data_IF_901467563181
#
_entry.id   IF_901467563181
#
_cell.length_a   1.000
_cell.length_b   1.000
_cell.length_c   1.000
_cell.angle_alpha   90.00
_cell.angle_beta   90.00
_cell.angle_gamma   90.00
#
_symmetry.space_group_name_H-M   'P 1'
#
loop_
_entity.id
_entity.type
_entity.pdbx_description
1 polymer ?
#
# COMPACT_ATOMS: atom_id res chain seq x y z
N UNK A 1 -20.29 -42.05 12.54
CA UNK A 1 -19.77 -40.74 11.22
C UNK A 1 -20.99 -39.69 11.27
N UNK A 2 -22.48 -39.85 11.83
CA UNK A 2 -23.34 -38.68 11.88
C UNK A 2 -22.85 -37.95 13.20
N UNK A 3 -22.22 -38.05 14.08
CA UNK A 3 -22.18 -37.25 15.08
C UNK A 3 -20.60 -36.24 14.34
N UNK A 4 -19.79 -37.00 13.53
CA UNK A 4 -18.95 -35.87 12.91
C UNK A 4 -19.50 -34.76 11.87
N UNK A 5 -20.35 -35.36 11.15
CA UNK A 5 -20.72 -34.49 9.95
C UNK A 5 -21.57 -33.35 11.03
N UNK A 6 -22.27 -33.50 12.19
CA UNK A 6 -22.82 -32.18 12.53
C UNK A 6 -21.90 -31.41 13.12
N UNK A 7 -20.27 -31.50 13.58
CA UNK A 7 -19.35 -31.29 14.00
C UNK A 7 -18.67 -30.72 12.53
N UNK A 8 -18.82 -30.95 12.07
CA UNK A 8 -18.08 -30.55 10.85
C UNK A 8 -19.18 -29.14 9.93
N UNK A 9 -20.44 -29.67 10.00
CA UNK A 9 -21.02 -28.43 9.88
C UNK A 9 -20.84 -27.16 10.61
N UNK A 10 -20.80 -27.43 11.86
CA UNK A 10 -20.94 -26.47 12.93
C UNK A 10 -19.87 -25.50 12.83
N UNK A 11 -18.41 -26.24 12.63
CA UNK A 11 -17.16 -25.58 12.39
C UNK A 11 -17.50 -24.11 10.76
N UNK A 12 -17.78 -25.34 10.11
CA UNK A 12 -17.96 -24.36 8.45
C UNK A 12 -18.88 -22.60 8.99
N UNK A 13 -19.65 -22.69 9.72
CA UNK A 13 -20.68 -21.78 10.11
C UNK A 13 -20.03 -20.61 10.73
N UNK A 14 -18.87 -20.46 12.16
CA UNK A 14 -17.69 -20.24 12.60
C UNK A 14 -17.06 -19.20 11.80
N UNK A 15 -16.99 -19.64 10.29
CA UNK A 15 -15.73 -19.29 10.10
C UNK A 15 -16.37 -17.84 8.97
N UNK A 16 -17.35 -17.26 9.05
CA UNK A 16 -17.88 -16.14 8.65
C UNK A 16 -17.46 -14.86 9.34
N UNK A 17 -16.29 -14.53 9.68
CA UNK A 17 -15.67 -13.18 10.06
C UNK A 17 -15.35 -12.24 8.74
N UNK A 18 -16.10 -10.96 9.38
CA UNK A 18 -15.98 -9.81 8.23
C UNK A 18 -14.73 -9.50 8.04
N UNK A 19 -13.46 -9.51 9.14
CA UNK A 19 -12.19 -8.88 9.13
C UNK A 19 -11.85 -10.33 10.25
N UNK A 20 -10.75 -10.89 9.91
CA UNK A 20 -10.25 -11.89 10.74
C UNK A 20 -9.11 -11.61 11.55
N UNK A 21 -8.88 -10.25 11.18
CA UNK A 21 -7.78 -9.43 11.96
C UNK A 21 -7.95 -8.38 12.77
N UNK A 22 -7.86 -8.60 13.85
CA UNK A 22 -8.35 -7.90 15.28
C UNK A 22 -7.63 -6.31 14.95
N UNK A 23 -8.57 -5.39 15.01
CA UNK A 23 -8.07 -3.54 15.30
C UNK A 23 -7.26 -3.35 15.78
N UNK A 24 -6.68 -2.50 15.58
CA UNK A 24 -4.97 -2.36 16.28
C UNK A 24 -5.40 -1.25 16.99
N UNK A 25 -4.84 -0.99 18.27
CA UNK A 25 -5.04 0.15 19.04
C UNK A 25 -5.25 1.61 18.72
N UNK A 26 -3.96 1.91 18.01
CA UNK A 26 -3.73 3.09 17.45
C UNK A 26 -4.00 2.67 15.81
N UNK A 27 -5.71 2.76 15.00
CA UNK A 27 -5.81 2.67 13.88
C UNK A 27 -5.65 4.38 13.21
N UNK A 28 -5.21 3.82 12.34
CA UNK A 28 -4.89 4.60 11.29
C UNK A 28 -6.23 5.15 10.41
N UNK A 29 -6.13 6.14 10.00
CA UNK A 29 -7.52 6.41 9.12
C UNK A 29 -7.10 5.93 7.74
N UNK A 30 -7.87 5.67 6.71
CA UNK A 30 -8.05 5.38 5.45
C UNK A 30 -7.35 5.99 4.58
N UNK A 31 -7.80 7.21 4.91
CA UNK A 31 -6.46 8.28 3.80
C UNK A 31 -5.07 8.47 4.09
N UNK A 32 -4.99 8.46 5.29
CA UNK A 32 -3.55 8.56 5.69
C UNK A 32 -2.98 7.16 5.50
N UNK A 33 -3.93 5.93 5.54
CA UNK A 33 -3.02 4.54 5.54
C UNK A 33 -2.83 4.45 3.44
N UNK A 34 -3.52 5.74 2.64
CA UNK A 34 -3.70 5.60 1.23
C UNK A 34 -2.38 6.11 1.02
N UNK A 35 -2.15 7.56 2.01
CA UNK A 35 -0.80 8.59 2.00
C UNK A 35 0.35 7.65 2.17
N UNK A 36 0.49 6.43 3.43
CA UNK A 36 1.68 6.01 3.47
C UNK A 36 1.94 4.93 2.32
N UNK A 37 0.94 4.26 1.48
CA UNK A 37 0.93 3.02 0.50
C UNK A 37 1.21 3.64 -0.49
N UNK A 38 0.98 5.19 -1.30
CA UNK A 38 1.57 6.18 -1.95
C UNK A 38 3.18 6.81 -1.66
N UNK A 39 3.51 6.94 -0.76
CA UNK A 39 4.78 7.42 -0.87
C UNK A 39 5.76 5.81 -0.36
N UNK A 40 5.47 5.13 -0.31
CA UNK A 40 6.18 3.27 -0.19
C UNK A 40 6.68 3.37 -1.52
N UNK A 41 5.07 3.52 -2.61
CA UNK A 41 5.19 3.05 -4.00
C UNK A 41 5.96 4.27 -4.73
N UNK A 42 6.38 5.36 -4.53
CA UNK A 42 7.35 6.30 -4.70
C UNK A 42 8.50 5.95 -4.64
N UNK A 43 9.05 5.41 -3.23
CA UNK A 43 10.27 5.35 -2.63
C UNK A 43 10.94 4.13 -3.40
N UNK A 44 9.70 2.96 -3.09
CA UNK A 44 10.39 1.84 -4.05
C UNK A 44 10.72 1.88 -5.54
N UNK A 45 9.95 2.63 -6.07
CA UNK A 45 9.72 2.94 -7.27
C UNK A 45 11.13 3.36 -7.76
N UNK A 46 11.65 4.64 -7.00
CA UNK A 46 13.05 5.14 -6.58
C UNK A 46 14.08 4.32 -6.82
N UNK A 47 13.91 3.42 -5.67
CA UNK A 47 15.22 2.26 -5.40
C UNK A 47 15.30 1.26 -6.49
N UNK A 48 13.86 0.81 -7.29
CA UNK A 48 14.01 0.19 -8.28
C UNK A 48 14.64 0.58 -9.50
N UNK A 49 14.60 1.96 -9.73
CA UNK A 49 14.72 3.04 -11.02
C UNK A 49 16.24 3.40 -10.72
N UNK A 50 16.66 3.85 -9.38
CA UNK A 50 17.46 4.40 -9.45
C UNK A 50 18.73 4.01 -7.98
N UNK A 51 19.10 2.85 -8.02
CA UNK A 51 19.33 2.12 -6.09
C UNK A 51 20.07 2.76 -5.65
N UNK A 52 20.93 3.83 -6.04
CA UNK A 52 22.07 4.33 -5.42
C UNK A 52 21.43 6.02 -4.71
N UNK A 53 20.17 6.19 -5.49
CA UNK A 53 19.72 7.37 -5.13
C UNK A 53 19.28 7.48 -3.42
N UNK A 54 18.14 6.56 -2.70
CA UNK A 54 18.16 6.68 -1.48
C UNK A 54 19.31 6.61 -0.66
N UNK A 55 20.41 5.49 -1.02
CA UNK A 55 21.00 5.06 0.13
C UNK A 55 22.76 6.44 -0.07
N UNK A 56 23.14 7.31 -1.51
CA UNK A 56 23.55 8.21 -0.99
C UNK A 56 22.88 9.71 -0.79
N UNK A 57 21.34 9.22 -0.43
CA UNK A 57 20.78 10.53 0.60
C UNK A 57 20.72 9.90 1.65
N UNK A 58 21.02 8.86 2.42
CA UNK A 58 21.13 7.96 3.59
C UNK A 58 19.77 7.67 3.93
N UNK A 59 18.76 7.72 2.73
CA UNK A 59 17.16 7.47 3.22
C UNK A 59 16.61 6.38 3.32
N UNK A 60 16.47 5.45 4.58
CA UNK A 60 15.76 4.24 4.65
C UNK A 60 14.14 4.51 4.61
N UNK A 61 13.71 3.70 3.68
CA UNK A 61 12.11 4.25 3.37
C UNK A 61 11.17 3.35 4.76
N UNK A 62 11.70 2.70 5.64
CA UNK A 62 10.45 2.08 7.13
C UNK A 62 11.06 3.55 7.67
N UNK A 63 12.06 4.29 8.17
CA UNK A 63 12.26 5.14 8.67
C UNK A 63 11.72 6.81 8.08
N UNK A 64 11.39 6.43 7.36
CA UNK A 64 11.38 7.98 6.47
C UNK A 64 10.05 7.75 7.05
N UNK A 65 9.03 6.59 6.70
CA UNK A 65 7.31 6.61 6.70
C UNK A 65 7.12 7.10 8.12
N UNK A 66 8.08 6.59 9.36
CA UNK A 66 7.49 6.34 10.52
C UNK A 66 7.77 7.93 11.01
N UNK A 67 9.21 8.19 10.45
CA UNK A 67 9.21 10.48 11.00
C UNK A 67 8.35 11.12 9.82
N UNK A 68 8.07 10.80 8.65
CA UNK A 68 6.45 11.43 8.24
C UNK A 68 5.53 11.27 8.45
N UNK A 69 4.85 10.23 8.83
CA UNK A 69 3.90 10.13 9.50
C UNK A 69 3.57 10.31 11.17
N UNK A 70 4.92 10.45 11.72
CA UNK A 70 5.06 10.38 12.97
C UNK A 70 3.72 9.19 13.92
N UNK A 71 4.45 8.24 13.20
CA UNK A 71 3.76 6.30 13.60
C UNK A 71 5.33 5.68 14.02
N UNK A 72 4.91 4.58 14.78
CA UNK A 72 6.34 3.43 15.11
C UNK A 72 5.99 2.34 14.19
N UNK A 73 6.97 1.41 14.21
CA UNK A 73 6.96 -0.02 13.66
C UNK A 73 5.80 -0.58 14.01
N UNK A 74 5.34 -0.78 15.06
CA UNK A 74 4.69 -1.46 15.45
C UNK A 74 2.91 -1.38 15.09
N UNK A 75 2.78 0.16 15.05
CA UNK A 75 1.32 1.01 14.53
C UNK A 75 1.39 0.63 12.94
N UNK A 76 2.57 1.43 12.58
CA UNK A 76 2.64 0.32 10.82
C UNK A 76 2.31 -0.67 10.56
N UNK A 77 3.16 -1.66 11.30
CA UNK A 77 2.54 -2.93 10.95
C UNK A 77 1.39 -3.94 11.39
N UNK A 78 0.88 -3.31 12.74
CA UNK A 78 -0.29 -3.56 12.73
C UNK A 78 -2.00 -2.84 11.80
N UNK A 79 -1.61 -1.63 11.64
CA UNK A 79 -2.65 -0.92 10.51
C UNK A 79 -1.91 -1.84 8.83
N UNK A 80 -1.37 -1.98 8.35
CA UNK A 80 -1.11 -2.75 7.44
C UNK A 80 -1.58 -4.20 7.60
N UNK A 81 -1.24 -4.82 8.74
CA UNK A 81 -1.97 -6.17 8.13
C UNK A 81 -3.60 -5.86 8.57
N UNK A 82 -4.41 -5.27 9.01
CA UNK A 82 -5.27 -4.78 9.95
C UNK A 82 -6.60 -4.58 8.28
N UNK A 83 -6.03 -3.67 6.93
CA UNK A 83 -6.36 -2.59 6.40
C UNK A 83 -6.07 -4.16 5.23
N UNK A 84 -5.00 -5.13 5.42
CA UNK A 84 -4.84 -6.16 4.78
C UNK A 84 -5.81 -7.32 4.36
N UNK A 85 -6.28 -7.69 5.74
CA UNK A 85 -7.63 -8.23 6.02
C UNK A 85 -8.64 -8.21 5.64
N UNK A 86 -9.08 -7.41 5.10
CA UNK A 86 -10.49 -6.94 4.21
C UNK A 86 -9.59 -6.35 2.68
N UNK A 87 -9.79 -7.52 1.83
CA UNK A 87 -9.54 -7.47 0.66
C UNK A 87 -9.88 -6.26 -0.48
N UNK A 88 -10.85 -5.76 -0.03
CA UNK A 88 -12.24 -4.90 -0.83
C UNK A 88 -11.62 -3.52 -0.40
N UNK A 89 -11.05 -3.36 0.86
CA UNK A 89 -10.90 -1.75 1.63
C UNK A 89 -9.30 -1.77 1.14
N UNK A 90 -8.22 -2.92 0.86
CA UNK A 90 -7.15 -2.84 0.99
C UNK A 90 -7.27 -2.51 -0.96
N UNK A 91 -7.79 -2.97 -1.67
CA UNK A 91 -8.02 -3.03 -2.94
C UNK A 91 -8.66 -0.97 -3.35
N UNK A 92 -9.75 -0.94 -2.58
CA UNK A 92 -10.09 0.31 -2.73
C UNK A 92 -9.03 1.43 -2.33
N UNK A 93 -8.32 1.13 -1.66
CA UNK A 93 -6.78 2.13 -0.99
C UNK A 93 -5.78 2.25 -2.44
N UNK A 94 -5.65 1.01 -2.85
CA UNK A 94 -4.97 0.70 -4.15
C UNK A 94 -5.42 1.65 -5.09
N UNK A 95 -6.48 1.29 -5.63
CA UNK A 95 -7.40 2.58 -6.80
C UNK A 95 -7.01 3.66 -6.64
N UNK A 96 -7.28 4.38 -5.44
CA UNK A 96 -7.11 5.90 -4.97
C UNK A 96 -6.02 6.16 -5.57
N UNK A 97 -4.83 5.55 -4.98
CA UNK A 97 -3.28 5.83 -5.26
C UNK A 97 -3.24 5.28 -6.16
N UNK A 98 -3.58 4.70 -7.39
CA UNK A 98 -3.14 4.69 -8.85
C UNK A 98 -3.82 5.80 -9.26
N UNK A 99 -5.12 5.92 -9.42
CA UNK A 99 -5.97 7.34 -9.88
C UNK A 99 -5.28 8.57 -9.80
N UNK A 100 -4.54 8.45 -8.25
CA UNK A 100 -3.60 9.78 -8.01
C UNK A 100 -2.32 10.37 -8.86
N UNK A 101 -1.77 8.98 -9.35
CA UNK A 101 -0.37 8.90 -9.96
C UNK A 101 -0.90 9.15 -11.01
N UNK A 102 -2.07 8.52 -12.10
CA UNK A 102 -2.43 8.81 -13.30
C UNK A 102 -2.93 10.51 -13.37
N UNK A 103 -3.61 11.23 -12.28
CA UNK A 103 -4.10 12.87 -12.22
C UNK A 103 -2.54 13.47 -12.31
N UNK A 104 -1.39 12.71 -11.36
CA UNK A 104 0.16 13.32 -11.78
C UNK A 104 0.36 13.18 -12.91
N UNK A 105 0.66 12.36 -13.69
CA UNK A 105 0.91 12.28 -14.77
C UNK A 105 0.28 13.27 -16.05
N UNK A 106 -1.14 12.91 -15.84
CA UNK A 106 -1.63 13.66 -16.86
C UNK A 106 -1.43 15.58 -16.46
N UNK A 107 -1.42 15.65 -15.60
CA UNK A 107 -0.89 16.91 -15.22
C UNK A 107 0.81 17.58 -15.51
N UNK A 108 1.54 16.46 -15.86
CA UNK A 108 3.02 16.79 -16.27
C UNK A 108 2.73 17.08 -18.06
N UNK A 109 1.85 16.12 -18.53
CA UNK A 109 1.98 16.09 -19.41
C UNK A 109 0.87 17.47 -20.52
N UNK A 110 0.77 18.01 -19.82
CA UNK A 110 -0.03 19.47 -20.15
C UNK A 110 0.72 20.55 -20.27
N UNK A 111 1.68 20.09 -19.49
CA UNK A 111 3.00 21.57 -19.89
C UNK A 111 3.46 21.13 -20.71
N UNK A 112 3.73 22.37 -21.83
CA UNK A 112 4.22 22.42 -23.31
C UNK A 112 5.43 21.63 -22.80
N UNK A 113 5.43 20.63 -23.83
CA UNK A 113 7.16 19.80 -24.21
C UNK A 113 8.18 20.93 -24.74
N UNK A 114 8.73 21.93 -24.29
CA UNK A 114 9.84 22.36 -24.84
C UNK A 114 11.54 21.28 -23.99
N UNK A 115 11.58 20.24 -25.00
CA UNK A 115 12.85 19.45 -24.60
C UNK A 115 12.42 18.10 -24.83
N UNK A 116 12.26 17.47 -25.74
CA UNK A 116 12.60 15.72 -25.55
C UNK A 116 13.58 16.47 -26.54
N UNK A 117 14.35 15.66 -25.81
CA UNK A 117 15.60 14.73 -26.53
C UNK A 117 15.86 13.51 -25.08
N UNK A 118 15.50 12.35 -26.62
CA UNK A 118 15.42 10.96 -26.17
C UNK A 118 15.56 10.06 -24.69
N UNK A 119 14.72 9.87 -24.17
CA UNK A 119 14.38 8.22 -23.61
C UNK A 119 13.30 7.62 -24.17
N UNK A 120 13.83 6.23 -24.36
CA UNK A 120 13.30 5.16 -24.73
C UNK A 120 12.68 5.06 -23.80
N UNK A 121 10.92 4.52 -24.01
CA UNK A 121 10.46 4.51 -22.35
C UNK A 121 9.94 2.68 -22.54
N UNK A 122 10.96 1.27 -21.33
CA UNK A 122 11.19 0.22 -21.83
C UNK A 122 9.15 -0.03 -21.18
N UNK A 123 8.98 -1.12 -22.60
CA UNK A 123 7.36 -2.02 -22.09
C UNK A 123 7.34 -2.68 -21.04
N UNK A 124 7.04 -2.73 -19.36
CA UNK A 124 6.72 -3.52 -18.85
C UNK A 124 6.11 -5.00 -19.40
N UNK A 125 7.13 -5.85 -19.16
CA UNK A 125 6.31 -7.48 -19.76
C UNK A 125 6.27 -8.31 -18.46
#
# INVERSE_FOLDING_TARGET
MRNFLVLLIGVVLVSCSKNPVPKPDNLLDEEVMTDILFDISILQATEGAMPDKLTSEKINIETYIYEKYKIDSITYYQNIRFYAGDAKKYQKMHLELMNRFDTLLKNKTNIPEKNKQNKVVPSFQ
#
